data_IF_430753305691
#
_entry.id   IF_430753305691
#
_cell.length_a   1.000
_cell.length_b   1.000
_cell.length_c   1.000
_cell.angle_alpha   90.00
_cell.angle_beta   90.00
_cell.angle_gamma   90.00
#
_symmetry.space_group_name_H-M   'P 1'
#
loop_
_entity.id
_entity.type
_entity.pdbx_description
1 polymer ?
#
# COMPACT_ATOMS: atom_id res chain seq x y z
N UNK A 1 -13.01 15.69 -7.41
CA UNK A 1 -12.09 15.62 -5.88
C UNK A 1 -11.09 15.85 -6.69
N UNK A 2 -9.86 16.62 -6.27
CA UNK A 2 -8.35 16.31 -6.36
C UNK A 2 -8.30 15.65 -4.82
N UNK A 3 -6.94 14.93 -4.98
CA UNK A 3 -6.00 14.13 -4.35
C UNK A 3 -6.10 15.21 -3.13
N UNK A 4 -6.18 16.50 -3.65
CA UNK A 4 -5.32 17.51 -2.30
C UNK A 4 -7.02 17.64 -1.44
N UNK A 5 -8.02 17.58 -2.25
CA UNK A 5 -9.50 18.31 -1.62
C UNK A 5 -9.56 16.97 -0.81
N UNK A 6 -9.00 15.58 -0.97
CA UNK A 6 -9.67 14.41 -0.85
C UNK A 6 -8.87 14.45 0.85
N UNK A 7 -7.64 14.56 0.27
CA UNK A 7 -6.34 14.63 1.88
C UNK A 7 -6.97 15.97 2.91
N UNK A 8 -7.59 16.57 2.27
CA UNK A 8 -7.88 18.04 3.38
C UNK A 8 -8.77 17.36 3.80
N UNK A 9 -9.91 17.12 3.08
CA UNK A 9 -11.04 16.77 4.06
C UNK A 9 -11.19 15.56 4.96
N UNK A 10 -9.76 14.72 4.50
CA UNK A 10 -9.74 13.60 5.80
C UNK A 10 -9.11 13.85 6.95
N UNK A 11 -8.12 14.22 7.04
CA UNK A 11 -7.58 14.95 7.82
C UNK A 11 -8.18 16.50 8.66
N UNK A 12 -9.13 17.29 7.62
CA UNK A 12 -9.21 18.01 8.09
C UNK A 12 -10.01 17.62 9.93
N UNK A 13 -9.76 18.95 10.93
CA UNK A 13 -9.82 18.89 12.58
C UNK A 13 -8.85 18.35 13.40
N UNK A 14 -7.70 17.96 12.69
CA UNK A 14 -6.52 17.22 13.57
C UNK A 14 -6.21 18.68 14.23
N UNK A 15 -5.99 19.72 12.91
CA UNK A 15 -5.47 21.18 13.75
C UNK A 15 -5.91 21.78 14.22
N UNK A 16 -7.50 22.05 14.72
CA UNK A 16 -7.82 22.81 15.63
C UNK A 16 -8.52 21.74 17.14
N UNK A 17 -7.60 20.17 17.52
CA UNK A 17 -7.48 19.88 18.32
C UNK A 17 -6.37 19.98 18.44
N UNK A 18 -4.88 20.07 17.80
CA UNK A 18 -4.05 20.59 18.35
C UNK A 18 -3.61 21.94 18.76
N UNK A 19 -4.08 23.05 18.02
CA UNK A 19 -5.06 24.46 18.50
C UNK A 19 -5.24 24.58 19.58
N UNK A 20 -6.28 24.19 19.88
CA UNK A 20 -7.24 24.07 21.14
C UNK A 20 -6.11 23.11 22.29
N UNK A 21 -5.42 22.43 22.21
CA UNK A 21 -4.48 21.48 23.24
C UNK A 21 -3.33 22.63 23.45
N UNK A 22 -2.45 22.98 22.37
CA UNK A 22 -1.35 23.72 22.56
C UNK A 22 -2.19 25.30 23.33
N UNK A 23 -3.10 25.60 23.36
CA UNK A 23 -3.28 27.07 23.75
C UNK A 23 -4.30 26.46 25.32
N UNK A 24 -4.51 25.06 25.28
CA UNK A 24 -5.02 24.65 26.82
C UNK A 24 -3.51 24.68 27.77
N UNK A 25 -2.82 23.96 26.78
CA UNK A 25 -1.21 23.39 27.58
C UNK A 25 -0.57 25.00 27.94
N UNK A 26 -0.40 26.06 27.39
CA UNK A 26 -0.34 27.51 27.84
C UNK A 26 -1.02 28.20 28.69
N UNK A 27 -2.36 27.56 28.82
CA UNK A 27 -3.16 27.84 30.11
C UNK A 27 -2.89 27.70 31.51
N UNK A 28 -2.66 26.21 31.13
CA UNK A 28 -2.52 25.15 32.02
C UNK A 28 -1.28 26.15 33.19
N UNK A 29 -0.45 26.59 32.59
CA UNK A 29 0.69 27.61 33.32
C UNK A 29 -0.39 28.69 33.97
N UNK A 30 -1.54 28.67 33.75
CA UNK A 30 -2.19 29.91 34.83
C UNK A 30 -3.24 29.37 35.65
N UNK A 31 -4.28 28.20 35.49
CA UNK A 31 -5.21 27.99 36.37
C UNK A 31 -5.73 26.47 36.29
N UNK A 32 -5.91 25.80 37.43
CA UNK A 32 -6.00 24.31 37.48
C UNK A 32 -7.60 24.15 37.68
N UNK A 33 -8.00 23.76 36.21
CA UNK A 33 -9.08 22.57 36.68
C UNK A 33 -9.23 21.86 34.78
N UNK A 34 -8.94 20.72 35.39
CA UNK A 34 -8.48 19.48 34.94
C UNK A 34 -10.15 18.46 34.47
N UNK A 35 -11.04 18.88 34.97
CA UNK A 35 -12.57 18.24 34.76
C UNK A 35 -13.11 18.74 33.10
N UNK A 36 -12.78 19.96 32.86
CA UNK A 36 -13.64 20.03 32.10
C UNK A 36 -12.65 19.81 30.30
N UNK A 37 -11.90 20.00 30.26
CA UNK A 37 -11.29 19.53 28.64
C UNK A 37 -11.41 18.19 28.69
N UNK A 38 -11.48 17.35 29.23
CA UNK A 38 -11.92 16.06 29.42
C UNK A 38 -13.10 15.67 28.42
N UNK A 39 -13.93 16.38 28.52
CA UNK A 39 -15.76 16.48 28.19
C UNK A 39 -15.53 17.25 26.77
N UNK A 40 -15.06 18.17 26.26
CA UNK A 40 -14.71 19.01 25.37
C UNK A 40 -14.01 17.72 24.02
N UNK A 41 -13.27 17.70 24.63
CA UNK A 41 -11.83 16.97 23.85
C UNK A 41 -13.14 15.51 23.37
N UNK A 42 -13.76 14.93 23.98
CA UNK A 42 -14.31 13.50 23.88
C UNK A 42 -15.53 14.03 22.45
N UNK A 43 -15.84 15.04 22.94
CA UNK A 43 -17.14 15.56 21.91
C UNK A 43 -16.37 15.82 20.45
N UNK A 44 -15.29 16.50 20.46
CA UNK A 44 -14.72 16.82 19.43
C UNK A 44 -13.86 15.63 18.31
N UNK A 45 -13.50 14.28 19.45
CA UNK A 45 -13.70 13.08 18.77
C UNK A 45 -14.58 12.23 18.57
N UNK A 46 -15.96 12.67 19.28
CA UNK A 46 -17.47 11.68 18.73
C UNK A 46 -17.52 12.62 17.13
N UNK A 47 -16.90 12.23 16.23
CA UNK A 47 -16.80 12.05 15.09
C UNK A 47 -18.07 10.77 14.89
N UNK A 48 -19.22 10.82 14.18
CA UNK A 48 -20.15 9.50 14.06
C UNK A 48 -19.14 9.09 13.04
N UNK A 49 -19.66 7.42 12.73
CA UNK A 49 -18.61 6.48 12.14
C UNK A 49 -19.19 7.27 10.74
N UNK A 50 -20.12 7.84 10.22
CA UNK A 50 -20.66 8.31 8.70
C UNK A 50 -19.55 9.55 8.60
N UNK A 51 -18.35 10.11 9.23
CA UNK A 51 -17.34 10.96 8.79
C UNK A 51 -16.46 9.90 8.18
N UNK A 52 -16.31 8.56 8.31
CA UNK A 52 -15.38 8.08 7.43
C UNK A 52 -15.95 7.81 5.72
N UNK A 53 -14.79 8.42 5.12
CA UNK A 53 -15.08 8.74 3.88
C UNK A 53 -14.92 7.28 2.98
N UNK A 54 -15.95 6.95 2.90
CA UNK A 54 -15.17 5.58 2.34
C UNK A 54 -15.12 5.91 0.77
N UNK A 55 -14.14 4.92 0.16
CA UNK A 55 -13.94 5.08 -1.61
C UNK A 55 -13.73 6.52 -2.04
N UNK A 56 -12.85 7.56 -1.12
CA UNK A 56 -13.06 8.45 -2.13
C UNK A 56 -11.73 8.47 -2.83
N UNK A 57 -10.57 7.92 -2.26
CA UNK A 57 -9.26 7.51 -3.22
C UNK A 57 -10.02 6.76 -4.72
N UNK A 58 -10.72 5.72 -4.44
CA UNK A 58 -10.77 4.85 -5.36
C UNK A 58 -11.55 5.54 -6.79
N UNK A 59 -12.44 6.74 -6.03
CA UNK A 59 -13.19 7.40 -7.22
C UNK A 59 -12.32 8.03 -8.22
N UNK A 60 -11.36 8.56 -7.56
CA UNK A 60 -10.24 9.52 -8.19
C UNK A 60 -9.16 8.33 -8.97
N UNK A 61 -8.82 7.74 -8.43
CA UNK A 61 -7.64 6.73 -8.88
C UNK A 61 -8.28 5.58 -10.12
N UNK A 62 -9.12 4.97 -9.69
CA UNK A 62 -9.85 3.91 -10.30
C UNK A 62 -10.02 4.31 -12.02
N UNK A 63 -10.65 5.27 -12.58
CA UNK A 63 -10.53 6.19 -13.81
C UNK A 63 -9.03 6.11 -14.52
N UNK A 64 -8.50 6.32 -13.62
CA UNK A 64 -6.90 6.54 -14.59
C UNK A 64 -6.65 5.07 -15.02
N UNK A 65 -6.80 3.82 -14.05
CA UNK A 65 -6.60 2.59 -14.64
C UNK A 65 -7.36 1.90 -15.00
N UNK A 66 -8.89 2.99 -15.89
CA UNK A 66 -9.76 1.86 -16.77
C UNK A 66 -10.43 0.75 -16.19
N UNK A 67 -10.68 1.13 -14.53
CA UNK A 67 -11.40 0.16 -13.56
C UNK A 67 -12.77 0.67 -13.24
N UNK A 68 -13.60 0.03 -13.77
CA UNK A 68 -15.02 0.12 -13.73
C UNK A 68 -15.52 0.02 -12.04
N UNK A 69 -16.51 0.96 -11.67
CA UNK A 69 -17.13 0.43 -10.44
C UNK A 69 -16.23 1.20 -9.22
N UNK A 70 -16.71 0.72 -8.13
CA UNK A 70 -15.67 0.21 -6.84
C UNK A 70 -15.78 -1.09 -6.41
N UNK A 71 -14.38 -1.24 -5.89
CA UNK A 71 -14.10 -2.61 -5.28
C UNK A 71 -14.21 -2.22 -3.55
N UNK A 72 -15.76 -2.72 -3.51
CA UNK A 72 -15.78 -2.76 -1.75
C UNK A 72 -15.73 -4.18 -1.26
N UNK A 73 -15.23 -5.03 -0.88
CA UNK A 73 -14.36 -6.15 -0.69
C UNK A 73 -14.47 -5.78 0.91
N UNK A 74 -14.62 -6.06 1.86
CA UNK A 74 -14.16 -6.40 3.64
C UNK A 74 -12.72 -6.86 3.80
N UNK A 75 -12.19 -6.20 4.32
CA UNK A 75 -10.78 -6.83 5.13
C UNK A 75 -11.17 -8.13 5.20
N UNK A 76 -10.31 -9.67 4.94
CA UNK A 76 -10.59 -11.21 5.51
C UNK A 76 -10.68 -11.72 4.14
N UNK A 77 -11.00 -12.46 4.21
CA UNK A 77 -11.34 -14.16 2.80
C UNK A 77 -10.89 -13.00 1.87
N UNK A 78 -10.27 -13.69 1.14
CA UNK A 78 -9.85 -13.40 -0.44
C UNK A 78 -11.97 -13.85 -0.80
N UNK A 79 -12.32 -13.42 -1.99
CA UNK A 79 -13.62 -13.60 -2.10
C UNK A 79 -13.92 -14.34 -2.73
N UNK A 80 -12.78 -14.85 -3.87
CA UNK A 80 -13.02 -16.43 -3.77
C UNK A 80 -13.24 -17.38 -3.52
N UNK A 81 -12.32 -17.46 -2.24
CA UNK A 81 -12.28 -18.22 -1.19
C UNK A 81 -13.21 -18.51 0.36
N UNK A 82 -14.36 -17.54 0.29
CA UNK A 82 -15.24 -18.10 1.21
C UNK A 82 -16.35 -18.79 1.35
N UNK A 83 -15.87 -19.59 0.52
CA UNK A 83 -16.45 -21.29 0.48
C UNK A 83 -15.62 -22.23 0.85
N UNK A 84 -14.56 -21.85 1.26
CA UNK A 84 -13.15 -22.54 1.71
C UNK A 84 -13.68 -22.95 3.37
N UNK A 85 -14.64 -23.69 3.65
CA UNK A 85 -15.29 -24.08 5.14
C UNK A 85 -14.48 -25.13 5.41
N UNK A 86 -13.87 -25.22 6.81
CA UNK A 86 -13.64 -26.07 8.08
C UNK A 86 -11.87 -25.88 7.70
N UNK A 87 -11.55 -26.63 9.19
CA UNK A 87 -10.23 -26.39 9.64
C UNK A 87 -9.12 -27.55 8.43
N UNK A 88 -8.51 -27.48 7.91
CA UNK A 88 -7.92 -28.09 7.02
C UNK A 88 -8.70 -28.27 5.47
N UNK A 89 -9.50 -27.71 5.27
CA UNK A 89 -9.69 -27.27 3.90
C UNK A 89 -8.14 -26.46 3.17
N UNK A 90 -7.99 -27.13 1.84
CA UNK A 90 -7.20 -26.33 1.11
C UNK A 90 -7.37 -25.82 -0.27
N UNK A 91 -6.85 -25.16 -1.09
CA UNK A 91 -7.18 -24.43 -2.46
C UNK A 91 -5.62 -23.76 -3.26
N UNK A 92 -5.09 -24.64 -4.36
CA UNK A 92 -3.84 -24.12 -4.69
C UNK A 92 -4.39 -23.27 -5.46
N UNK A 93 -3.76 -21.60 -5.64
CA UNK A 93 -3.92 -20.43 -6.70
C UNK A 93 -3.24 -19.70 -6.32
N UNK A 94 -2.57 -18.90 -7.64
CA UNK A 94 -1.66 -18.03 -7.63
C UNK A 94 -1.71 -16.69 -7.23
N UNK A 95 -1.21 -15.94 -6.23
CA UNK A 95 -1.14 -14.82 -5.83
C UNK A 95 -0.04 -13.85 -5.83
N UNK A 96 -0.42 -12.58 -5.85
CA UNK A 96 0.60 -11.65 -5.48
C UNK A 96 0.09 -11.45 -3.96
N UNK A 97 1.07 -10.99 -3.16
CA UNK A 97 1.45 -10.83 -2.15
C UNK A 97 1.80 -9.13 -1.87
N UNK A 98 1.12 -8.50 -1.30
CA UNK A 98 2.02 -7.32 -0.83
C UNK A 98 1.91 -6.95 0.75
N UNK A 99 2.46 -6.62 1.19
CA UNK A 99 3.09 -5.63 2.76
C UNK A 99 3.26 -4.43 2.62
N UNK A 100 2.42 -3.62 3.79
CA UNK A 100 2.95 -1.71 3.83
C UNK A 100 2.93 -1.81 4.78
N UNK A 101 4.22 -1.19 5.34
CA UNK A 101 4.25 -0.86 6.72
C UNK A 101 4.35 0.69 6.66
N UNK A 102 4.11 1.66 7.90
CA UNK A 102 4.71 2.94 8.02
C UNK A 102 5.40 2.75 8.86
N UNK A 103 7.11 3.56 8.28
CA UNK A 103 8.05 3.50 8.79
C UNK A 103 7.95 4.60 10.02
N UNK A 104 8.09 4.68 11.20
CA UNK A 104 8.26 5.72 12.19
C UNK A 104 7.31 6.10 12.50
N UNK A 105 6.15 5.00 12.68
CA UNK A 105 4.99 5.10 12.71
C UNK A 105 4.61 5.17 14.75
N UNK A 106 5.76 4.72 15.23
CA UNK A 106 5.91 4.64 17.02
C UNK A 106 5.92 5.96 17.23
N UNK A 107 6.59 6.47 16.16
CA UNK A 107 6.87 8.38 16.65
C UNK A 107 5.71 9.14 17.08
N UNK A 108 4.74 8.59 15.90
CA UNK A 108 3.15 9.38 16.05
C UNK A 108 2.54 9.26 17.95
N UNK A 109 2.76 7.94 18.35
CA UNK A 109 2.30 7.79 19.45
C UNK A 109 3.23 8.61 20.96
N UNK A 110 4.41 8.84 20.45
CA UNK A 110 4.95 9.86 21.16
C UNK A 110 5.58 10.85 21.02
N UNK A 111 4.95 11.43 19.79
CA UNK A 111 4.73 13.05 19.91
C UNK A 111 3.14 13.67 19.64
N UNK A 112 2.17 12.70 19.88
CA UNK A 112 0.65 13.24 20.10
C UNK A 112 -0.31 12.47 20.80
N UNK A 113 -0.84 13.29 21.46
CA UNK A 113 -1.91 12.51 22.75
C UNK A 113 -2.20 10.79 21.71
N UNK A 114 -2.54 9.72 22.86
CA UNK A 114 -2.95 8.83 21.58
C UNK A 114 -3.92 8.72 21.34
N UNK A 115 -5.40 9.50 21.04
CA UNK A 115 -6.37 9.23 20.49
C UNK A 115 -5.96 10.09 19.60
N UNK A 116 -5.52 11.15 19.20
CA UNK A 116 -4.76 11.86 18.01
C UNK A 116 -3.85 10.74 17.26
N UNK A 117 -2.78 10.19 18.00
CA UNK A 117 -1.77 9.24 17.39
C UNK A 117 -2.66 7.70 16.21
N UNK A 118 -4.14 7.53 17.29
CA UNK A 118 -5.01 6.61 16.26
C UNK A 118 -5.65 7.06 15.28
N UNK A 119 -6.32 8.04 15.32
CA UNK A 119 -6.77 8.89 13.90
C UNK A 119 -5.80 8.81 13.45
N UNK A 120 -4.44 9.53 13.07
CA UNK A 120 -4.02 9.32 12.24
C UNK A 120 -3.47 8.02 11.74
N UNK A 121 -3.07 7.52 12.60
CA UNK A 121 -2.73 5.87 11.52
C UNK A 121 -3.69 5.22 11.63
N UNK A 122 -5.01 5.17 12.18
CA UNK A 122 -5.93 4.86 11.49
C UNK A 122 -6.52 5.54 10.04
N UNK A 123 -6.62 6.86 9.54
CA UNK A 123 -7.01 7.76 8.44
C UNK A 123 -5.63 6.99 7.41
N UNK A 124 -4.09 7.56 8.02
CA UNK A 124 -3.15 6.29 6.64
C UNK A 124 -3.62 5.29 6.23
N UNK A 125 -4.10 4.27 7.14
CA UNK A 125 -4.23 3.10 6.86
C UNK A 125 -5.74 2.58 6.29
N UNK A 126 -6.66 3.44 6.43
CA UNK A 126 -8.13 3.71 5.08
C UNK A 126 -7.05 3.62 4.09
N UNK A 127 -6.50 5.05 4.08
CA UNK A 127 -5.59 5.68 2.50
C UNK A 127 -5.21 4.37 1.71
N UNK A 128 -4.91 3.41 2.65
CA UNK A 128 -3.88 1.90 2.30
C UNK A 128 -4.92 0.94 1.56
N UNK A 129 -5.58 0.61 2.38
CA UNK A 129 -6.70 -0.05 1.94
C UNK A 129 -7.48 0.33 0.65
N UNK A 130 -7.87 1.77 0.48
CA UNK A 130 -8.48 2.19 0.11
C UNK A 130 -8.02 2.44 -1.53
N UNK A 131 -6.69 2.43 -1.40
CA UNK A 131 -5.49 2.71 -2.94
C UNK A 131 -5.34 1.28 -3.34
N UNK A 132 -4.77 0.01 -2.10
CA UNK A 132 -5.06 -1.40 -2.37
C UNK A 132 -6.75 -2.06 -3.50
N UNK A 133 -7.55 -1.37 -2.56
CA UNK A 133 -9.01 -1.41 -3.50
C UNK A 133 -9.17 -0.99 -4.99
N UNK A 134 -8.64 0.72 -4.63
CA UNK A 134 -8.34 1.36 -6.33
C UNK A 134 -7.64 0.38 -7.48
N UNK A 135 -6.77 -0.42 -7.06
CA UNK A 135 -6.08 -1.41 -8.06
C UNK A 135 -6.39 -2.71 -7.98
N UNK A 136 -7.75 -3.64 -7.74
CA UNK A 136 -8.81 -4.52 -7.14
C UNK A 136 -7.56 -5.52 -6.32
N UNK A 137 -7.17 -4.92 -5.84
CA UNK A 137 -6.52 -5.56 -4.82
C UNK A 137 -7.39 -6.21 -3.37
N UNK A 138 -6.90 -7.14 -2.28
CA UNK A 138 -7.80 -7.58 -1.43
C UNK A 138 -7.29 -7.22 -0.28
N UNK A 139 -7.54 -5.79 0.67
CA UNK A 139 -6.90 -6.23 2.17
C UNK A 139 -7.14 -7.17 2.71
N UNK A 140 -6.62 -7.84 3.32
CA UNK A 140 -6.70 -9.26 4.18
C UNK A 140 -6.39 -9.00 5.99
N UNK A 141 -5.62 -8.76 6.01
CA UNK A 141 -5.27 -8.10 7.02
C UNK A 141 -4.49 -6.87 8.26
N UNK A 142 -4.68 -6.25 8.79
CA UNK A 142 -4.21 -4.84 9.76
C UNK A 142 -2.95 -5.76 10.56
N UNK A 143 -1.97 -5.53 10.38
CA UNK A 143 -0.85 -5.94 11.41
C UNK A 143 -0.32 -4.43 12.31
N UNK A 144 -0.92 -3.88 13.33
CA UNK A 144 -0.95 -2.93 14.13
C UNK A 144 -1.23 -1.58 12.89
N UNK A 145 0.18 -0.96 12.54
CA UNK A 145 0.53 -0.18 11.54
C UNK A 145 0.96 -0.51 10.50
N UNK A 146 0.76 -1.90 10.19
CA UNK A 146 0.72 -2.72 8.57
C UNK A 146 -0.83 -2.89 7.86
N UNK A 147 -0.31 -2.98 6.84
CA UNK A 147 -1.64 -3.71 5.83
C UNK A 147 -1.07 -5.35 5.06
N UNK A 148 -1.32 -6.37 5.68
CA UNK A 148 -1.20 -7.50 4.29
C UNK A 148 -2.38 -7.22 3.56
N UNK A 149 -1.77 -7.46 1.88
CA UNK A 149 -3.21 -7.70 0.80
C UNK A 149 -2.72 -8.42 -0.19
N UNK A 150 -3.67 -8.95 -0.52
CA UNK A 150 -3.48 -9.68 -1.99
C UNK A 150 -3.98 -9.26 -3.45
N UNK A 151 -3.22 -9.36 -4.19
CA UNK A 151 -3.84 -9.24 -5.59
C UNK A 151 -3.64 -10.67 -7.09
N UNK A 152 -5.15 -10.55 -7.61
CA UNK A 152 -5.00 -12.02 -8.12
C UNK A 152 -6.45 -12.85 -8.03
N UNK A 153 -6.90 -13.19 -8.55
CA UNK A 153 -8.21 -13.83 -9.08
C UNK A 153 -7.88 -15.12 -10.14
N UNK A 154 -9.06 -16.15 -10.12
CA UNK A 154 -8.75 -17.14 -11.19
C UNK A 154 -9.52 -16.47 -12.43
N UNK A 155 -9.95 -15.22 -12.42
CA UNK A 155 -10.62 -14.34 -14.19
C UNK A 155 -9.92 -13.10 -14.46
N UNK A 156 -8.22 -13.27 -13.62
CA UNK A 156 -7.56 -12.22 -13.79
C UNK A 156 -6.26 -12.86 -14.52
N UNK A 157 -5.51 -12.62 -15.68
CA UNK A 157 -4.27 -13.08 -15.99
C UNK A 157 -3.23 -13.04 -14.65
N UNK A 158 -1.90 -13.25 -14.27
CA UNK A 158 -1.29 -12.79 -13.60
C UNK A 158 -0.56 -11.81 -13.63
N UNK A 159 -0.31 -11.32 -15.02
CA UNK A 159 0.46 -10.42 -15.49
C UNK A 159 -0.55 -9.27 -14.55
N UNK A 160 -1.45 -9.16 -14.99
CA UNK A 160 -2.80 -8.04 -14.86
C UNK A 160 -2.53 -8.36 -12.82
N UNK A 161 -2.40 -9.28 -12.34
CA UNK A 161 -2.01 -9.17 -10.93
C UNK A 161 -1.23 -8.34 -10.64
N UNK A 162 0.50 -8.94 -11.01
CA UNK A 162 1.49 -8.46 -11.05
C UNK A 162 1.24 -6.58 -10.76
N UNK A 163 0.98 -6.45 -12.26
CA UNK A 163 0.97 -4.87 -12.92
C UNK A 163 -0.04 -4.32 -11.85
N UNK A 164 -0.81 -4.41 -11.42
CA UNK A 164 -1.59 -3.83 -10.43
C UNK A 164 -1.42 -4.12 -8.96
N UNK A 165 -0.62 -5.18 -8.35
CA UNK A 165 0.37 -4.59 -6.98
C UNK A 165 1.31 -3.68 -7.07
N UNK A 166 2.13 -3.62 -8.48
CA UNK A 166 2.90 -2.30 -8.68
C UNK A 166 2.59 -1.07 -8.97
N UNK A 167 1.52 -1.04 -9.84
CA UNK A 167 0.48 0.53 -9.67
C UNK A 167 0.15 0.67 -8.18
N UNK A 168 -0.31 -0.24 -7.74
CA UNK A 168 -0.76 0.13 -6.02
C UNK A 168 -0.03 0.40 -5.54
N UNK A 169 1.68 0.03 -5.29
CA UNK A 169 2.98 0.45 -4.75
C UNK A 169 3.14 2.05 -5.03
N UNK A 170 3.28 2.06 -6.66
CA UNK A 170 3.47 3.53 -7.06
C UNK A 170 2.66 4.50 -6.21
N UNK A 171 1.14 3.74 -6.62
CA UNK A 171 0.20 5.30 -6.18
C UNK A 171 0.15 5.32 -4.55
N UNK A 172 0.58 4.75 -3.67
CA UNK A 172 0.59 4.48 -2.58
C UNK A 172 1.24 5.64 -1.95
N UNK A 173 2.68 5.56 -2.74
CA UNK A 173 3.92 6.00 -2.29
C UNK A 173 3.24 7.72 -2.34
N UNK A 174 3.34 8.00 -3.72
CA UNK A 174 2.98 9.46 -4.56
C UNK A 174 1.62 9.59 -3.33
N UNK A 175 0.58 9.35 -3.33
CA UNK A 175 -0.13 9.72 -2.14
C UNK A 175 -0.39 9.98 -0.80
N UNK A 176 0.53 9.11 -0.19
CA UNK A 176 1.35 8.83 1.10
C UNK A 176 1.90 10.41 1.17
N UNK A 177 3.25 10.03 0.39
CA UNK A 177 4.41 11.24 0.30
C UNK A 177 3.77 12.75 0.25
N UNK A 178 3.14 12.20 -1.07
CA UNK A 178 2.93 14.14 -1.87
C UNK A 178 1.67 15.10 -1.11
N UNK A 179 0.85 13.87 -0.77
CA UNK A 179 -0.30 14.65 -0.42
C UNK A 179 -0.60 14.20 1.47
N UNK A 180 -0.30 12.93 1.75
CA UNK A 180 -0.81 13.11 3.24
C UNK A 180 0.36 13.42 4.16
N UNK A 181 1.44 12.63 4.13
CA UNK A 181 2.21 12.93 4.81
C UNK A 181 2.61 14.41 5.25
N UNK A 182 3.07 15.37 4.06
CA UNK A 182 2.92 16.73 3.88
C UNK A 182 1.47 17.50 4.81
N UNK A 183 0.47 17.26 4.73
CA UNK A 183 -0.43 17.82 5.11
C UNK A 183 -0.65 17.35 6.74
N UNK A 184 -0.41 16.31 7.04
CA UNK A 184 0.11 15.47 8.59
C UNK A 184 1.00 16.42 8.94
N UNK A 185 2.10 16.82 8.85
CA UNK A 185 2.93 17.89 9.26
C UNK A 185 2.76 19.16 9.47
N UNK A 186 1.69 19.65 8.64
CA UNK A 186 0.93 20.89 8.56
C UNK A 186 0.47 20.88 9.88
N UNK A 187 -0.49 20.16 10.28
CA UNK A 187 -1.79 19.92 10.88
C UNK A 187 -1.11 19.86 12.43
N UNK A 188 -0.37 18.68 12.06
CA UNK A 188 1.00 19.12 13.77
C UNK A 188 1.50 19.71 14.27
N UNK A 189 2.19 20.85 13.32
CA UNK A 189 2.87 21.97 12.97
C UNK A 189 4.36 21.47 13.50
N UNK A 190 4.64 19.93 13.13
CA UNK A 190 6.00 19.37 13.23
C UNK A 190 6.50 18.42 12.05
N UNK A 191 7.35 18.60 11.88
CA UNK A 191 7.90 17.85 10.73
C UNK A 191 8.08 16.24 11.27
N UNK A 192 7.27 15.34 10.98
CA UNK A 192 7.17 14.23 11.50
C UNK A 192 7.81 13.50 10.28
N UNK A 193 8.94 13.20 10.70
CA UNK A 193 9.61 11.75 9.15
C UNK A 193 9.34 10.62 8.79
N UNK A 194 8.33 10.86 8.66
CA UNK A 194 7.12 8.96 8.12
C UNK A 194 7.89 8.68 6.64
N UNK A 195 7.67 7.41 6.25
CA UNK A 195 7.37 6.92 5.01
C UNK A 195 7.25 5.51 5.33
N UNK A 196 6.84 4.97 3.65
CA UNK A 196 6.40 3.62 3.55
C UNK A 196 7.12 2.83 3.11
N UNK A 197 7.04 1.57 3.52
CA UNK A 197 7.94 0.51 2.96
C UNK A 197 7.07 -0.30 2.63
N UNK A 198 6.88 -1.30 1.44
CA UNK A 198 6.12 -2.03 0.83
C UNK A 198 7.20 -3.39 0.14
N UNK A 199 6.70 -4.41 0.39
CA UNK A 199 7.72 -6.21 -0.12
C UNK A 199 6.28 -6.13 -1.05
N UNK A 200 6.52 -6.88 -2.11
CA UNK A 200 5.98 -6.93 -3.23
C UNK A 200 6.43 -8.87 -3.50
N UNK A 201 5.81 -9.44 -3.62
CA UNK A 201 6.06 -10.77 -4.63
C UNK A 201 4.95 -11.52 -5.21
N UNK A 202 5.55 -12.45 -6.22
CA UNK A 202 4.40 -13.30 -6.55
C UNK A 202 4.52 -15.06 -6.37
N UNK A 203 3.69 -15.72 -6.27
CA UNK A 203 3.73 -16.98 -5.73
C UNK A 203 3.21 -18.03 -6.97
N UNK A 204 2.90 -18.77 -7.52
CA UNK A 204 2.15 -19.84 -8.79
C UNK A 204 1.29 -20.42 -8.09
N UNK A 205 0.75 -21.05 -8.51
CA UNK A 205 -0.42 -22.03 -8.07
C UNK A 205 0.42 -23.17 -7.20
N UNK A 206 1.86 -23.64 -8.03
CA UNK A 206 2.40 -24.53 -7.55
C UNK A 206 3.25 -24.18 -6.17
N UNK A 207 3.20 -22.62 -5.98
CA UNK A 207 3.99 -22.44 -4.77
C UNK A 207 3.21 -22.00 -3.44
N UNK A 208 1.74 -21.68 -3.58
CA UNK A 208 1.06 -21.31 -2.69
C UNK A 208 -0.35 -21.85 -2.81
N UNK A 209 -0.30 -22.28 -1.30
CA UNK A 209 -2.11 -22.49 -0.89
C UNK A 209 -2.42 -21.92 0.07
N UNK A 210 -3.90 -22.00 -0.10
CA UNK A 210 -4.94 -20.93 0.52
C UNK A 210 -5.42 -21.94 1.86
N UNK A 211 -5.71 -21.96 2.70
CA UNK A 211 -5.73 -22.62 3.56
C UNK A 211 -6.70 -22.24 4.63
N UNK A 212 -7.89 -23.12 5.49
CA UNK A 212 -8.67 -22.24 7.10
C UNK A 212 -7.76 -22.88 7.68
N UNK A 213 -7.33 -22.04 8.69
CA UNK A 213 -6.19 -22.32 9.61
C UNK A 213 -6.51 -22.21 10.81
N UNK A 214 -6.53 -22.53 11.59
CA UNK A 214 -7.22 -22.16 13.33
C UNK A 214 -7.53 -23.47 13.92
N UNK A 215 -8.85 -23.20 14.93
CA UNK A 215 -9.11 -24.17 15.71
C UNK A 215 -10.54 -24.19 15.75
N UNK A 216 -11.79 -24.84 15.22
CA UNK A 216 -12.78 -24.69 15.45
C UNK A 216 -13.48 -23.66 15.05
N UNK A 217 -14.35 -22.91 15.14
CA UNK A 217 -14.97 -21.51 14.61
C UNK A 217 -13.85 -20.89 14.89
N UNK A 218 -12.65 -20.39 15.38
CA UNK A 218 -11.82 -19.85 15.57
C UNK A 218 -10.53 -20.12 14.23
N UNK A 219 -10.94 -19.40 13.63
CA UNK A 219 -10.01 -19.89 11.67
C UNK A 219 -10.15 -18.89 11.24
N UNK A 220 -9.30 -18.76 10.42
CA UNK A 220 -9.09 -17.77 9.06
C UNK A 220 -8.67 -18.20 8.00
N UNK A 221 -8.57 -18.04 6.62
CA UNK A 221 -8.72 -18.51 5.59
C UNK A 221 -7.43 -17.55 4.75
N UNK A 222 -6.42 -18.32 4.48
CA UNK A 222 -5.02 -17.44 4.42
C UNK A 222 -4.26 -18.09 3.45
N UNK A 223 -3.31 -17.45 2.37
CA UNK A 223 -2.50 -17.92 1.73
C UNK A 223 -1.17 -18.11 2.74
N UNK A 224 -0.80 -19.57 1.97
CA UNK A 224 0.65 -20.20 3.08
C UNK A 224 1.75 -20.15 1.69
N UNK A 225 3.07 -20.00 1.73
CA UNK A 225 4.05 -20.64 0.55
C UNK A 225 5.39 -19.50 0.69
N UNK A 226 6.14 -19.83 0.02
CA UNK A 226 7.24 -19.13 0.80
C UNK A 226 7.43 -17.61 0.10
N UNK A 227 6.64 -17.46 -1.26
CA UNK A 227 6.89 -15.94 -1.72
C UNK A 227 5.90 -15.49 -0.54
N UNK A 228 4.87 -15.86 0.14
CA UNK A 228 4.00 -15.22 1.06
C UNK A 228 5.47 -14.98 2.08
N UNK A 229 5.34 -15.17 2.85
CA UNK A 229 6.83 -15.85 3.58
C UNK A 229 7.26 -14.48 3.43
N UNK A 230 7.93 -14.84 2.20
CA UNK A 230 9.32 -13.89 2.04
C UNK A 230 8.57 -12.28 1.98
N UNK A 231 7.47 -12.43 1.32
CA UNK A 231 6.80 -10.88 1.31
C UNK A 231 7.06 -10.10 2.53
N UNK A 232 6.41 -10.17 3.42
CA UNK A 232 6.84 -9.96 4.66
C UNK A 232 8.60 -9.30 4.96
N UNK A 233 9.43 -10.24 4.88
CA UNK A 233 10.66 -10.14 4.69
C UNK A 233 11.22 -8.49 3.97
N UNK A 234 10.90 -8.82 2.51
CA UNK A 234 11.20 -7.66 1.82
C UNK A 234 10.57 -6.23 2.21
N UNK A 235 9.44 -6.42 2.72
CA UNK A 235 8.93 -5.12 3.05
C UNK A 235 9.85 -4.87 4.45
N UNK A 236 10.49 -5.56 5.53
CA UNK A 236 11.07 -5.33 5.78
C UNK A 236 12.79 -4.81 5.28
N UNK A 237 13.45 -5.12 4.04
CA UNK A 237 14.35 -4.73 4.03
C UNK A 237 14.41 -3.64 2.99
N UNK A 238 12.84 -3.03 2.38
CA UNK A 238 12.88 -2.10 1.27
C UNK A 238 13.66 -0.53 2.20
N UNK A 239 14.04 0.07 1.20
CA UNK A 239 14.55 1.55 1.97
C UNK A 239 13.12 2.45 2.12
N UNK A 240 13.12 3.41 2.94
CA UNK A 240 11.86 4.35 2.93
C UNK A 240 11.88 4.99 1.93
N UNK A 241 10.48 4.93 1.46
CA UNK A 241 9.35 5.55 0.46
C UNK A 241 9.82 4.48 -0.50
N UNK A 242 10.21 2.94 -1.17
CA UNK A 242 10.28 2.20 -1.43
C UNK A 242 9.63 0.75 -1.88
N UNK A 243 9.60 -0.33 -2.53
CA UNK A 243 9.21 -1.25 -2.84
C UNK A 243 10.19 -2.42 -2.65
N UNK A 244 9.67 -3.53 -2.46
CA UNK A 244 10.81 -4.36 -2.42
C UNK A 244 10.49 -5.39 -3.63
N UNK A 245 10.73 -6.04 -4.53
CA UNK A 245 10.35 -6.88 -5.35
C UNK A 245 11.25 -8.29 -5.19
N UNK A 246 10.45 -9.26 -5.30
CA UNK A 246 11.21 -10.64 -4.75
C UNK A 246 11.10 -11.35 -5.83
N UNK A 247 11.53 -12.50 -5.72
CA UNK A 247 12.05 -13.84 -6.81
C UNK A 247 10.90 -14.06 -7.89
N UNK A 248 9.68 -14.13 -7.13
CA UNK A 248 8.74 -14.83 -8.40
C UNK A 248 8.14 -13.60 -9.22
N UNK A 249 8.17 -12.40 -8.56
CA UNK A 249 8.32 -11.16 -9.99
C UNK A 249 9.41 -11.26 -10.79
N UNK A 250 10.21 -10.88 -10.20
CA UNK A 250 11.61 -10.93 -10.71
C UNK A 250 11.79 -12.21 -12.44
N UNK A 251 11.77 -13.10 -11.71
CA UNK A 251 11.51 -14.61 -12.87
C UNK A 251 10.31 -14.93 -13.68
N UNK A 252 9.45 -14.02 -13.18
CA UNK A 252 8.30 -13.78 -13.97
C UNK A 252 8.04 -12.47 -15.28
N UNK A 253 8.59 -11.03 -14.73
CA UNK A 253 8.42 -10.20 -15.48
C UNK A 253 9.66 -9.64 -15.37
N UNK A 254 10.36 -9.25 -16.83
CA UNK A 254 11.56 -8.87 -17.05
C UNK A 254 11.60 -7.62 -17.25
N UNK A 255 11.77 -6.34 -15.74
CA UNK A 255 11.41 -5.33 -15.71
C UNK A 255 12.90 -4.53 -16.09
N UNK A 256 13.07 -3.43 -16.87
CA UNK A 256 14.36 -2.22 -17.32
C UNK A 256 14.76 -2.37 -16.40
N UNK A 257 16.04 -1.79 -16.29
CA UNK A 257 17.12 -1.59 -15.10
C UNK A 257 16.11 -0.01 -14.77
N UNK A 258 15.79 0.89 -15.66
CA UNK A 258 15.35 2.23 -14.93
C UNK A 258 14.40 2.25 -13.88
N UNK A 259 13.54 0.76 -14.04
CA UNK A 259 12.54 0.24 -12.92
C UNK A 259 13.01 0.05 -11.42
N UNK A 260 14.13 -0.27 -11.83
CA UNK A 260 14.23 -1.35 -10.69
C UNK A 260 16.13 -1.07 -10.45
N UNK A 261 16.41 -1.27 -9.36
CA UNK A 261 17.98 -1.19 -8.60
C UNK A 261 18.26 -2.18 -7.78
N UNK A 262 19.30 -3.11 -7.73
CA UNK A 262 19.93 -3.40 -6.69
C UNK A 262 19.94 -2.60 -5.57
N UNK A 263 19.42 -3.47 -3.65
CA UNK A 263 19.78 -3.70 -2.94
C UNK A 263 21.36 -3.27 -2.60
N UNK A 264 22.17 -2.62 -2.36
CA UNK A 264 23.37 -2.52 -1.72
C UNK A 264 23.68 -2.56 0.15
N UNK A 265 24.37 -2.95 0.03
CA UNK A 265 24.58 -3.56 1.51
C UNK A 265 25.87 -3.82 1.94
N UNK A 266 26.79 -3.11 2.64
CA UNK A 266 28.20 -3.22 2.98
C UNK A 266 29.05 -3.41 1.83
N UNK A 267 28.50 -2.40 0.12
CA UNK A 267 29.25 -2.70 -1.06
C UNK A 267 28.78 -3.75 -1.83
N UNK A 268 28.21 -4.44 -1.31
CA UNK A 268 27.47 -6.08 -2.30
C UNK A 268 25.96 -6.02 -2.73
N UNK A 269 25.52 -6.41 -3.66
CA UNK A 269 24.23 -6.64 -3.68
C UNK A 269 23.82 -7.44 -2.80
N UNK A 270 22.74 -7.20 -2.07
CA UNK A 270 21.92 -8.20 -1.53
C UNK A 270 21.09 -9.27 -1.94
N UNK A 271 21.37 -10.35 -2.11
CA UNK A 271 20.87 -11.74 -2.43
C UNK A 271 19.91 -12.19 -1.30
N UNK A 272 18.99 -12.52 -1.40
CA UNK A 272 17.83 -13.23 -0.13
C UNK A 272 18.50 -14.28 0.26
N UNK A 273 19.20 -14.68 0.91
CA UNK A 273 19.98 -16.10 1.32
C UNK A 273 18.68 -16.52 2.60
N UNK A 274 18.65 -17.49 2.64
CA UNK A 274 17.38 -18.75 3.84
C UNK A 274 18.65 -19.16 4.52
N UNK A 275 18.87 -18.74 6.15
CA UNK A 275 20.19 -19.45 6.55
C UNK A 275 19.45 -20.55 7.07
N UNK A 276 20.58 -21.75 7.12
CA UNK A 276 20.22 -22.80 7.43
C UNK A 276 18.81 -23.82 6.63
N UNK A 277 18.51 -23.10 5.59
CA UNK A 277 17.29 -23.85 4.90
C UNK A 277 18.10 -23.80 3.49
N UNK A 278 18.09 -25.48 3.37
CA UNK A 278 17.82 -25.97 2.24
C UNK A 278 17.09 -26.71 1.24
N UNK A 279 17.25 -27.03 0.00
CA UNK A 279 16.11 -27.60 -1.18
C UNK A 279 16.02 -29.09 -0.44
N UNK A 280 15.40 -29.44 -1.66
CA UNK A 280 15.40 -30.77 -1.67
C UNK A 280 16.43 -31.79 -2.25
N UNK A 281 18.11 -31.21 -2.82
CA UNK A 281 18.92 -31.46 -3.28
C UNK A 281 20.00 -30.99 -2.17
N UNK A 282 19.78 -30.60 -1.40
CA UNK A 282 20.55 -30.36 -0.27
C UNK A 282 21.40 -28.64 -0.40
N UNK A 283 21.07 -27.63 -1.12
CA UNK A 283 21.32 -26.58 -1.73
C UNK A 283 20.59 -25.24 -0.99
N UNK A 284 21.64 -24.51 -0.31
CA UNK A 284 21.41 -23.15 0.11
C UNK A 284 20.09 -22.58 -0.72
N UNK A 285 18.62 -22.22 0.13
CA UNK A 285 17.74 -21.06 -0.96
C UNK A 285 18.35 -20.20 -1.15
N UNK A 286 18.30 -19.81 -2.24
CA UNK A 286 19.16 -18.00 -2.63
C UNK A 286 18.14 -17.39 -3.46
N UNK A 287 17.30 -16.30 -2.91
CA UNK A 287 16.52 -15.73 -3.51
C UNK A 287 16.83 -14.20 -4.26
N UNK A 288 16.38 -13.72 -5.34
CA UNK A 288 17.15 -12.63 -5.96
C UNK A 288 15.65 -12.02 -5.31
N UNK A 289 16.17 -10.71 -5.60
CA UNK A 289 15.35 -9.44 -4.64
C UNK A 289 16.09 -8.22 -5.96
N UNK A 290 15.25 -7.02 -5.32
CA UNK A 290 15.57 -6.16 -5.98
C UNK A 290 14.31 -4.29 -5.86
N UNK A 291 15.43 -3.21 -5.67
CA UNK A 291 13.78 -2.13 -5.06
C UNK A 291 13.55 -2.04 -6.52
N UNK A 292 12.30 -1.45 -6.28
CA UNK A 292 11.09 -1.11 -7.01
C UNK A 292 11.75 0.77 -6.84
N UNK A 293 12.40 1.09 -8.17
CA UNK A 293 11.87 2.78 -8.21
C UNK A 293 11.57 3.35 -8.55
N UNK A 294 10.39 3.87 -7.18
CA UNK A 294 8.94 4.01 -7.22
C UNK A 294 8.95 5.57 -8.01
N UNK A 295 10.18 6.48 -7.76
CA UNK A 295 9.93 7.59 -8.82
C UNK A 295 10.02 7.52 -9.89
N UNK A 296 11.03 7.07 -10.89
CA UNK A 296 10.80 6.92 -11.69
C UNK A 296 9.29 6.43 -13.20
N UNK A 297 9.32 4.88 -11.88
CA UNK A 297 7.64 4.88 -12.14
C UNK A 297 6.47 5.45 -12.25
N UNK A 298 6.31 6.48 -10.60
CA UNK A 298 5.61 7.17 -10.90
C UNK A 298 5.76 8.55 -11.96
N UNK A 299 6.82 8.58 -12.48
CA UNK A 299 6.64 9.76 -13.42
C UNK A 299 5.70 9.37 -14.60
N UNK A 300 5.67 8.33 -14.45
CA UNK A 300 4.66 7.49 -15.55
C UNK A 300 3.42 7.47 -15.30
N UNK A 301 3.32 7.98 -13.89
CA UNK A 301 1.61 7.94 -13.24
C UNK A 301 1.43 9.21 -13.63
N UNK A 302 -0.02 9.22 -13.97
CA UNK A 302 -1.47 10.42 -14.08
C UNK A 302 -1.06 11.45 -13.29
N UNK A 303 -0.77 11.14 -12.43
CA UNK A 303 -1.16 12.21 -10.89
C UNK A 303 0.45 13.26 -10.89
N UNK A 304 1.32 13.01 -12.16
CA UNK A 304 2.58 13.81 -11.73
C UNK A 304 2.75 15.20 -12.97
N UNK A 305 1.86 14.73 -13.99
CA UNK A 305 2.11 15.73 -14.73
C UNK A 305 1.94 17.42 -14.67
N UNK A 306 2.14 18.14 -13.55
CA UNK A 306 2.04 19.44 -13.25
C UNK A 306 1.19 20.26 -14.82
N UNK A 307 0.67 20.90 -15.08
CA UNK A 307 0.26 21.90 -15.73
C UNK A 307 -0.32 20.85 -16.83
N UNK A 308 -0.21 19.92 -17.29
CA UNK A 308 -0.81 18.99 -18.62
C UNK A 308 -2.23 18.14 -18.06
N UNK A 309 -3.36 19.00 -18.60
CA UNK A 309 -4.58 17.77 -18.50
C UNK A 309 -4.20 16.54 -19.39
N UNK A 310 -3.96 15.72 -18.21
CA UNK A 310 -3.84 14.23 -18.51
C UNK A 310 -5.06 14.17 -19.22
N UNK A 311 -5.07 12.68 -19.99
CA UNK A 311 -6.41 12.03 -20.84
C UNK A 311 -6.15 10.58 -20.25
N UNK A 312 -4.90 9.37 -20.35
CA UNK A 312 -4.81 8.44 -19.48
C UNK A 312 -3.59 8.11 -19.09
N UNK A 313 -3.15 7.28 -18.25
CA UNK A 313 -2.32 6.41 -18.19
C UNK A 313 -2.23 5.21 -18.13
N UNK A 314 -1.62 4.01 -18.79
CA UNK A 314 -1.99 3.01 -18.49
C UNK A 314 -1.01 1.84 -18.45
N UNK A 315 -0.92 1.04 -17.52
CA UNK A 315 -0.04 -0.23 -17.69
C UNK A 315 -0.56 -1.47 -18.28
N UNK A 316 -0.22 -1.47 -19.66
CA UNK A 316 -1.07 -2.26 -20.42
C UNK A 316 -0.57 -4.07 -19.33
N UNK A 317 -1.11 -5.02 -18.98
CA UNK A 317 -0.80 -6.41 -18.22
C UNK A 317 -0.31 -7.07 -19.46
N UNK A 318 -0.92 -7.40 -20.32
CA UNK A 318 -0.63 -8.20 -21.55
C UNK A 318 0.64 -8.15 -22.48
N UNK A 319 0.85 -6.64 -22.41
CA UNK A 319 2.27 -6.24 -23.04
C UNK A 319 3.17 -5.39 -21.97
N UNK A 320 2.95 -5.53 -20.94
CA UNK A 320 3.50 -4.65 -20.18
C UNK A 320 4.11 -3.53 -20.30
N UNK A 321 2.94 -2.82 -21.01
CA UNK A 321 3.82 -1.63 -22.17
C UNK A 321 3.28 -0.04 -20.90
N UNK A 322 4.01 0.40 -20.89
CA UNK A 322 3.33 1.40 -20.00
C UNK A 322 3.48 3.34 -20.73
N UNK A 323 2.15 4.04 -21.32
CA UNK A 323 1.76 5.09 -22.01
C UNK A 323 1.38 5.76 -21.07
N UNK A 324 1.43 6.80 -21.29
CA UNK A 324 0.84 8.26 -20.96
C UNK A 324 0.52 9.07 -21.53
N UNK A 325 -0.83 9.65 -21.71
CA UNK A 325 -1.36 10.55 -22.85
C UNK A 325 -1.10 11.78 -21.81
N UNK A 326 -1.25 12.90 -22.83
CA UNK A 326 -2.40 13.96 -22.57
C UNK A 326 -2.73 14.73 -23.57
N UNK A 327 -4.05 15.28 -23.08
CA UNK A 327 -4.75 16.36 -23.74
C UNK A 327 -4.26 17.25 -24.28
N UNK A 328 -3.78 17.48 -25.92
CA UNK A 328 -3.20 18.87 -26.09
C UNK A 328 -4.55 18.68 -27.60
N UNK A 329 -5.18 20.39 -27.51
CA UNK A 329 -6.19 20.37 -28.68
C UNK A 329 -7.10 19.61 -28.67
N UNK A 330 -7.65 19.31 -28.25
CA UNK A 330 -8.50 18.47 -27.56
C UNK A 330 -8.66 16.98 -28.00
N UNK A 331 -7.16 16.39 -28.39
CA UNK A 331 -6.86 15.54 -28.74
C UNK A 331 -5.89 14.75 -27.76
N UNK A 332 -5.75 13.43 -27.78
CA UNK A 332 -4.82 12.53 -26.51
C UNK A 332 -3.81 12.42 -27.52
N UNK A 333 -2.14 13.10 -27.13
CA UNK A 333 -1.47 12.51 -27.68
C UNK A 333 -0.48 11.81 -26.52
N UNK A 334 0.64 11.03 -27.21
CA UNK A 334 1.30 10.20 -26.27
C UNK A 334 2.34 11.37 -25.79
N UNK A 335 2.19 11.46 -24.36
CA UNK A 335 3.07 12.19 -24.08
C UNK A 335 4.78 10.92 -23.41
N UNK A 336 4.87 10.21 -23.21
CA UNK A 336 5.95 9.22 -22.79
C UNK A 336 5.63 7.41 -22.97
N UNK A 337 6.16 6.92 -23.55
CA UNK A 337 6.22 5.43 -23.86
C UNK A 337 6.96 4.81 -23.16
N UNK A 338 7.25 3.85 -22.20
CA UNK A 338 8.12 2.99 -21.86
C UNK A 338 8.31 1.88 -22.30
N UNK A 339 9.66 1.35 -22.10
CA UNK A 339 10.24 -0.23 -22.89
C UNK A 339 8.70 -1.12 -22.43
N UNK A 340 8.46 -2.22 -22.95
CA UNK A 340 7.60 -3.11 -22.50
C UNK A 340 8.56 -4.34 -21.57
N UNK A 341 7.56 -4.41 -20.67
CA UNK A 341 7.87 -5.66 -19.73
C UNK A 341 7.27 -6.87 -20.16
N UNK A 342 7.79 -7.63 -20.69
CA UNK A 342 7.68 -9.03 -20.93
C UNK A 342 7.94 -10.14 -20.08
N UNK A 343 6.74 -11.03 -20.33
CA UNK A 343 6.93 -12.39 -19.21
C UNK A 343 8.04 -13.05 -19.59
N UNK A 344 8.73 -13.48 -18.59
CA UNK A 344 9.94 -14.58 -19.08
C UNK A 344 9.25 -15.79 -19.62
N UNK A 345 10.06 -16.38 -21.08
CA UNK A 345 9.63 -17.28 -21.99
C UNK A 345 10.37 -19.19 -20.62
#
# INVERSE_FOLDING_TARGET
>A
MSFKEVTAKNFKGLRSVTLKKKMAMDGYLRVGTEARLGDELSESFSTSPSNFIEYDYQKEVRPFFQKPGLNEHSIGTHPELTGLNGVGAIHSQYIVTMFIDIRKSSRLSLLLPLEQAYVVKNRILQACIDIVRALDGYPHRLMGDALMAFFGRSDISKEDAIADAINAASTLRLILMDYIFPSLNEDIGEKIDLGVRIGLDYGSEEEVIWGNFGLGESCEVTALGLPVDMTAKLQQLADKNTAMLGQGILDYIDFPEEYTKPKIKAGEELKYIIPNITNKEGKPINRRIRLLNMANYQDLLPFKLNDKKMASAVLHPNHFTFECFVVEDDREVLYSSVSRFLPKE
#
